data_IF_156698379141
#
_entry.id   IF_156698379141
#
_cell.length_a   1.000
_cell.length_b   1.000
_cell.length_c   1.000
_cell.angle_alpha   90.00
_cell.angle_beta   90.00
_cell.angle_gamma   90.00
#
_symmetry.space_group_name_H-M   'P 1'
#
loop_
_entity.id
_entity.type
_entity.pdbx_description
1 polymer ?
#
# COMPACT_ATOMS: atom_id res chain seq x y z
N UNK A 1 -7.10 14.99 -30.65
CA UNK A 1 -7.21 13.82 -30.24
C UNK A 1 -6.16 13.47 -29.88
N UNK A 2 -5.18 13.28 -31.65
CA UNK A 2 -4.10 12.88 -32.02
C UNK A 2 -2.76 12.99 -30.59
N UNK A 3 -2.84 14.68 -30.12
CA UNK A 3 -2.07 14.86 -29.58
C UNK A 3 -2.22 14.80 -28.13
N UNK A 4 -3.21 14.77 -27.30
CA UNK A 4 -3.73 14.47 -26.33
C UNK A 4 -2.78 12.58 -25.94
N UNK A 5 -3.46 11.81 -26.77
CA UNK A 5 -3.12 10.47 -27.11
C UNK A 5 -1.76 10.40 -26.84
N UNK A 6 -0.95 11.29 -27.48
CA UNK A 6 0.79 11.49 -27.43
C UNK A 6 1.20 12.05 -26.43
N UNK A 7 0.84 13.23 -25.66
CA UNK A 7 1.08 13.34 -24.22
C UNK A 7 0.41 12.14 -23.22
N UNK A 8 -0.73 11.63 -23.25
CA UNK A 8 -0.96 10.75 -22.23
C UNK A 8 0.20 9.32 -22.22
N UNK A 9 0.69 8.48 -23.52
CA UNK A 9 1.24 7.63 -23.65
C UNK A 9 3.39 8.68 -23.28
N UNK A 10 3.28 9.60 -23.07
CA UNK A 10 4.62 10.22 -23.07
C UNK A 10 4.22 10.28 -21.39
N UNK A 11 3.28 10.69 -20.87
CA UNK A 11 2.90 10.93 -19.09
C UNK A 11 3.35 9.12 -18.85
N UNK A 12 2.93 8.36 -19.18
CA UNK A 12 2.68 7.12 -18.70
C UNK A 12 4.35 6.43 -19.07
N UNK A 13 5.41 7.17 -19.62
CA UNK A 13 6.26 6.26 -20.19
C UNK A 13 7.40 6.88 -18.59
N UNK A 14 7.00 7.91 -19.36
CA UNK A 14 7.82 8.99 -17.69
C UNK A 14 7.48 8.18 -16.69
N UNK A 15 6.28 8.07 -16.21
CA UNK A 15 5.77 7.10 -15.07
C UNK A 15 6.59 5.44 -14.91
N UNK A 16 6.44 5.06 -15.91
CA UNK A 16 7.46 3.53 -15.83
C UNK A 16 8.88 4.01 -15.60
N UNK A 17 9.46 4.84 -16.22
CA UNK A 17 10.98 5.16 -15.82
C UNK A 17 10.61 5.78 -14.44
N UNK A 18 10.34 6.42 -14.15
CA UNK A 18 10.60 7.11 -12.29
C UNK A 18 10.06 5.92 -11.65
N UNK A 19 9.42 5.17 -11.75
CA UNK A 19 8.80 3.88 -10.92
C UNK A 19 10.36 2.73 -10.81
N UNK A 20 10.86 2.60 -12.17
CA UNK A 20 11.84 1.40 -12.67
C UNK A 20 12.80 2.35 -11.28
N UNK A 21 13.37 3.15 -11.49
CA UNK A 21 14.30 3.91 -10.93
C UNK A 21 14.60 4.06 -9.39
N UNK A 22 13.22 4.52 -8.62
CA UNK A 22 12.82 4.49 -7.31
C UNK A 22 12.84 3.30 -7.06
N UNK A 23 12.16 2.25 -7.45
CA UNK A 23 12.46 0.36 -7.31
C UNK A 23 14.11 0.07 -7.54
N UNK A 24 14.31 0.31 -8.10
CA UNK A 24 15.91 -0.25 -8.23
C UNK A 24 16.55 0.69 -7.51
N UNK A 25 16.52 1.60 -7.02
CA UNK A 25 17.11 2.32 -5.76
C UNK A 25 17.13 1.58 -4.39
N UNK A 26 15.45 1.51 -4.46
CA UNK A 26 14.84 0.69 -3.03
C UNK A 26 15.67 -0.88 -2.80
N UNK A 27 15.45 -1.56 -3.74
CA UNK A 27 15.77 -2.80 -3.89
C UNK A 27 17.52 -2.91 -3.58
N UNK A 28 18.13 -1.52 -4.43
CA UNK A 28 19.61 -1.49 -3.91
C UNK A 28 20.35 -1.31 -2.10
N UNK A 29 19.05 -0.34 -1.98
CA UNK A 29 19.25 -0.32 -0.21
C UNK A 29 19.33 -1.31 0.49
N UNK A 30 17.78 -2.24 0.35
CA UNK A 30 17.79 -3.67 0.75
C UNK A 30 18.87 -4.47 0.96
N UNK A 31 19.68 -4.38 -0.18
CA UNK A 31 20.87 -4.93 -0.42
C UNK A 31 21.95 -5.34 0.11
N UNK A 32 22.19 -3.68 0.07
CA UNK A 32 23.59 -3.47 0.68
C UNK A 32 23.47 -2.58 2.05
N UNK A 33 22.29 -2.39 2.58
CA UNK A 33 22.02 -2.34 4.32
C UNK A 33 22.51 -0.89 4.49
N UNK A 34 23.18 -0.25 5.40
CA UNK A 34 23.56 0.43 6.02
C UNK A 34 25.19 1.17 5.41
N UNK A 35 25.81 0.54 4.77
CA UNK A 35 26.94 0.45 3.53
C UNK A 35 26.66 1.39 2.78
N UNK A 36 25.19 1.56 1.71
CA UNK A 36 25.13 2.35 0.89
C UNK A 36 25.56 3.67 0.72
N UNK A 37 25.96 4.36 -0.23
CA UNK A 37 26.25 5.71 -0.18
C UNK A 37 24.97 6.51 -0.33
N UNK A 38 25.75 7.57 1.34
CA UNK A 38 24.47 8.14 1.59
C UNK A 38 23.67 9.48 0.60
N UNK A 39 24.21 9.53 -0.88
CA UNK A 39 24.52 10.32 -1.59
C UNK A 39 22.97 9.42 -3.01
N UNK A 40 22.06 8.48 -2.80
CA UNK A 40 21.60 7.82 -3.88
C UNK A 40 20.08 8.31 -3.08
N UNK A 41 19.88 8.68 -2.44
CA UNK A 41 18.58 9.03 -2.18
C UNK A 41 17.11 9.18 -3.49
N UNK A 42 16.29 8.96 -3.40
CA UNK A 42 15.15 9.90 -4.49
C UNK A 42 14.42 10.60 -4.15
N UNK A 43 15.10 11.74 -4.83
CA UNK A 43 14.46 13.19 -4.55
C UNK A 43 12.44 13.43 -4.09
N UNK A 44 12.37 13.96 -3.42
CA UNK A 44 10.87 13.89 -2.58
C UNK A 44 9.83 14.56 -4.37
N UNK A 45 10.60 15.97 -4.99
CA UNK A 45 9.94 16.28 -5.85
C UNK A 45 9.44 14.69 -7.01
N UNK A 46 10.06 13.78 -7.40
CA UNK A 46 9.82 12.99 -8.55
C UNK A 46 8.99 12.02 -7.54
N UNK A 47 9.24 11.98 -6.56
CA UNK A 47 8.25 10.96 -5.54
C UNK A 47 6.55 11.68 -5.62
N UNK A 48 6.70 12.82 -5.16
CA UNK A 48 5.24 13.66 -5.55
C UNK A 48 4.76 13.33 -6.91
N UNK A 49 5.51 13.37 -7.73
CA UNK A 49 4.93 13.07 -8.74
C UNK A 49 4.22 12.07 -9.02
N UNK A 50 5.06 11.19 -8.73
CA UNK A 50 4.59 9.58 -8.88
C UNK A 50 3.75 9.38 -8.21
N UNK A 51 3.27 10.06 -6.74
CA UNK A 51 1.98 9.80 -5.73
C UNK A 51 1.05 10.63 -6.66
N UNK A 52 1.30 11.53 -6.84
CA UNK A 52 0.20 12.55 -7.85
C UNK A 52 -0.66 12.17 -8.58
N UNK A 53 0.30 10.99 -9.86
CA UNK A 53 0.35 10.77 -11.13
C UNK A 53 -1.07 9.21 -10.50
N UNK A 54 -0.36 8.49 -9.63
CA UNK A 54 -0.98 6.91 -9.33
C UNK A 54 -2.44 7.29 -8.46
N UNK A 55 -2.42 8.63 -7.92
CA UNK A 55 -3.75 8.64 -7.15
C UNK A 55 -4.44 9.26 -8.53
N UNK A 56 -4.24 10.05 -9.27
CA UNK A 56 -4.93 10.27 -10.79
C UNK A 56 -5.57 9.44 -11.29
N UNK A 57 -5.31 8.38 -11.50
CA UNK A 57 -5.39 7.13 -11.64
C UNK A 57 -6.20 5.78 -11.05
N UNK A 58 -6.13 6.69 -9.45
CA UNK A 58 -6.61 5.32 -8.98
C UNK A 58 -6.09 3.84 -8.21
N UNK A 59 -4.77 3.93 -8.54
CA UNK A 59 -4.12 2.86 -8.58
C UNK A 59 -3.42 2.66 -6.54
N UNK A 60 -4.41 2.22 -6.19
CA UNK A 60 -4.59 1.68 -4.95
C UNK A 60 -3.05 1.24 -4.60
N UNK A 61 -2.91 -0.45 -5.49
CA UNK A 61 -1.59 -1.08 -4.83
C UNK A 61 -0.37 -0.12 -5.25
N UNK A 62 -0.20 0.78 -6.24
CA UNK A 62 0.85 1.23 -6.28
C UNK A 62 0.97 2.12 -5.11
N UNK A 63 0.00 3.27 -4.96
CA UNK A 63 0.05 4.00 -3.92
C UNK A 63 0.63 3.38 -2.39
N UNK A 64 -0.14 2.28 -2.48
CA UNK A 64 0.17 1.27 -1.13
C UNK A 64 2.21 1.26 -1.11
N UNK A 65 2.29 0.95 -2.40
CA UNK A 65 3.74 0.54 -2.32
C UNK A 65 4.65 1.65 -2.31
N UNK A 66 4.24 2.47 -2.71
CA UNK A 66 5.38 4.45 -2.67
C UNK A 66 4.72 4.46 -1.31
N UNK A 67 3.70 4.62 -0.56
CA UNK A 67 3.68 4.91 1.01
C UNK A 67 5.11 3.94 1.62
N UNK A 68 4.88 2.50 1.37
CA UNK A 68 6.03 1.57 2.36
C UNK A 68 7.36 2.01 1.89
N UNK A 69 7.55 2.71 0.73
CA UNK A 69 8.95 3.31 0.21
C UNK A 69 9.27 3.92 0.66
N UNK A 70 8.28 5.35 0.60
CA UNK A 70 8.83 6.56 1.64
C UNK A 70 8.67 5.89 3.25
N UNK A 71 8.55 5.49 3.93
CA UNK A 71 8.84 4.87 4.81
C UNK A 71 10.09 3.57 5.45
N UNK A 72 10.15 3.52 4.04
CA UNK A 72 11.17 2.66 4.20
C UNK A 72 13.16 3.50 4.18
N UNK A 73 12.53 4.66 3.95
CA UNK A 73 13.80 5.82 3.85
C UNK A 73 14.72 6.07 2.69
N UNK A 74 13.98 5.18 1.31
CA UNK A 74 14.48 5.54 -0.18
C UNK A 74 14.72 6.50 -0.55
N UNK A 75 13.92 7.47 0.02
CA UNK A 75 13.54 8.61 -0.57
C UNK A 75 13.74 10.20 0.34
N UNK A 76 14.49 10.92 -0.33
CA UNK A 76 14.98 12.03 1.07
C UNK A 76 13.57 12.44 0.73
N UNK A 77 13.27 12.87 2.28
CA UNK A 77 12.29 14.08 2.35
C UNK A 77 12.38 15.63 2.71
N UNK A 78 13.56 16.09 2.20
CA UNK A 78 14.12 17.19 1.83
C UNK A 78 13.91 18.28 3.13
N UNK A 79 13.27 19.08 2.93
CA UNK A 79 12.71 20.32 4.12
C UNK A 79 11.77 19.77 5.47
N UNK A 80 10.89 18.64 5.00
CA UNK A 80 10.32 17.81 6.06
C UNK A 80 10.65 17.30 7.55
N UNK A 81 10.43 17.58 8.63
CA UNK A 81 11.35 16.92 9.72
C UNK A 81 10.76 15.43 9.87
N UNK A 82 9.91 15.19 9.28
CA UNK A 82 9.16 13.71 9.49
C UNK A 82 8.41 13.18 7.93
N UNK A 83 8.47 11.99 7.35
CA UNK A 83 7.62 11.70 6.58
C UNK A 83 5.87 11.53 6.74
N UNK A 84 5.69 11.96 7.73
CA UNK A 84 4.38 11.63 8.19
C UNK A 84 3.91 13.32 7.85
N UNK A 85 4.58 14.27 8.39
CA UNK A 85 4.16 15.43 7.87
C UNK A 85 4.38 15.82 6.47
N UNK A 86 5.86 15.30 5.61
CA UNK A 86 5.26 15.41 4.03
C UNK A 86 4.07 14.73 3.38
N UNK A 87 3.95 13.50 4.32
CA UNK A 87 2.85 13.45 3.01
C UNK A 87 1.59 14.11 3.53
N UNK A 88 0.93 14.32 4.68
CA UNK A 88 -0.08 15.18 5.15
C UNK A 88 0.16 17.02 4.46
N UNK A 89 1.18 17.03 3.97
CA UNK A 89 1.38 18.20 2.91
C UNK A 89 0.88 18.18 1.43
N UNK A 90 0.66 16.67 1.21
CA UNK A 90 -0.06 16.43 0.01
C UNK A 90 -1.40 16.00 -0.25
N UNK A 91 -2.04 16.25 1.26
CA UNK A 91 -3.51 16.43 1.44
C UNK A 91 -4.06 14.83 0.25
N UNK A 92 -3.61 13.81 0.59
CA UNK A 92 -4.07 12.88 0.24
C UNK A 92 -5.18 12.22 0.00
N UNK A 93 -5.86 11.94 1.29
CA UNK A 93 -7.19 12.06 1.72
C UNK A 93 -8.51 12.81 0.94
N UNK A 94 -8.16 13.95 1.33
CA UNK A 94 -8.64 14.96 0.49
C UNK A 94 -9.28 15.04 -0.98
N UNK A 95 -7.62 14.51 -1.87
CA UNK A 95 -7.77 14.49 -3.42
C UNK A 95 -8.54 13.17 -3.38
N UNK A 96 -8.18 11.79 -2.82
CA UNK A 96 -9.22 10.29 -2.32
C UNK A 96 -11.01 10.55 -2.76
N UNK A 97 -10.49 11.74 -1.41
CA UNK A 97 -12.36 12.11 -1.65
C UNK A 97 -13.19 13.20 -2.82
N UNK A 98 -12.29 13.96 -3.22
CA UNK A 98 -12.88 14.53 -4.42
C UNK A 98 -12.85 13.89 -5.90
N UNK A 99 -11.81 12.93 -5.65
CA UNK A 99 -11.89 11.42 -6.91
C UNK A 99 -13.04 10.44 -6.83
N UNK A 100 -14.39 10.79 -5.57
CA UNK A 100 -14.62 9.75 -5.46
C UNK A 100 -14.29 8.03 -5.24
N UNK A 101 -13.07 8.20 -4.76
CA UNK A 101 -12.32 6.42 -5.09
C UNK A 101 -12.62 5.69 -3.85
N UNK A 102 -13.42 5.47 -3.71
CA UNK A 102 -13.79 4.66 -1.77
C UNK A 102 -12.66 3.61 -1.78
N UNK A 103 -12.42 2.70 -2.95
CA UNK A 103 -11.30 1.92 -2.58
C UNK A 103 -9.85 2.51 -1.88
N UNK A 104 -9.49 4.06 -2.65
CA UNK A 104 -8.07 4.86 -2.20
C UNK A 104 -8.09 5.02 -0.52
N UNK A 105 -9.86 5.83 -0.53
CA UNK A 105 -10.02 6.23 1.13
C UNK A 105 -9.98 5.30 2.02
N UNK A 106 -10.42 3.98 1.55
CA UNK A 106 -10.20 2.81 2.58
C UNK A 106 -8.60 2.36 2.70
N UNK A 107 -7.64 2.36 2.09
CA UNK A 107 -6.41 2.26 1.50
C UNK A 107 -5.69 3.11 2.96
N UNK A 108 -5.75 4.64 2.56
CA UNK A 108 -5.81 5.47 3.50
C UNK A 108 -5.58 5.40 4.72
N UNK A 109 -6.83 5.16 4.75
CA UNK A 109 -7.95 5.72 6.45
C UNK A 109 -6.68 4.16 7.19
N UNK A 110 -7.13 2.80 6.53
CA UNK A 110 -6.26 1.87 7.00
C UNK A 110 -4.47 1.59 6.89
N UNK A 111 -3.96 2.77 6.72
CA UNK A 111 -2.45 2.49 6.05
C UNK A 111 -1.93 3.06 7.74
N UNK A 112 -0.91 1.64 7.86
CA UNK A 112 0.21 1.76 8.73
C UNK A 112 1.26 1.27 8.60
N UNK A 113 2.44 2.59 8.85
CA UNK A 113 3.90 2.63 8.38
C UNK A 113 4.34 1.25 8.86
N UNK A 114 5.21 0.40 8.28
CA UNK A 114 5.31 -1.53 8.66
C UNK A 114 6.13 -1.19 10.08
N UNK A 115 7.13 0.18 9.97
CA UNK A 115 8.19 0.12 11.23
C UNK A 115 7.42 0.82 12.37
N UNK A 116 5.78 0.95 12.89
CA UNK A 116 5.39 1.44 13.62
C UNK A 116 4.32 0.07 14.06
N UNK A 117 4.92 -0.72 13.94
CA UNK A 117 4.20 -2.28 14.53
C UNK A 117 4.91 -3.01 15.33
N UNK A 118 6.14 -2.15 15.30
CA UNK A 118 7.41 -3.20 15.75
C UNK A 118 7.95 -2.86 17.71
N UNK A 119 7.11 -1.87 18.13
CA UNK A 119 6.90 -1.34 19.22
C UNK A 119 6.42 -3.02 20.33
N UNK A 120 6.89 -3.49 20.61
CA UNK A 120 6.30 -4.76 21.72
C UNK A 120 5.69 -5.54 22.03
N UNK A 121 6.20 -6.85 22.05
CA UNK A 121 5.24 -8.60 22.39
C UNK A 121 4.71 -7.85 23.73
N UNK A 122 3.66 -7.04 24.22
CA UNK A 122 2.78 -6.96 25.24
C UNK A 122 1.51 -7.12 25.08
N UNK A 123 1.16 -8.37 25.06
CA UNK A 123 -0.43 -9.40 24.77
C UNK A 123 -0.60 -8.71 26.32
N UNK A 124 -1.01 -7.40 26.27
CA UNK A 124 -1.85 -6.85 27.24
C UNK A 124 -2.74 -5.34 26.39
N UNK A 125 -3.94 -5.71 26.13
CA UNK A 125 -5.02 -4.66 26.28
C UNK A 125 -4.93 -4.19 25.12
N UNK A 126 -5.70 -4.89 24.16
CA UNK A 126 -6.45 -4.34 22.69
C UNK A 126 -7.51 -3.31 22.84
N UNK A 127 -7.81 -2.64 24.12
CA UNK A 127 -8.91 -1.70 24.46
C UNK A 127 -8.45 -0.56 24.15
N UNK A 128 -7.55 0.10 24.31
CA UNK A 128 -7.09 1.59 23.81
C UNK A 128 -5.73 1.62 22.56
N UNK A 129 -6.41 1.55 21.28
CA UNK A 129 -5.29 1.79 20.26
C UNK A 129 -5.45 3.38 20.33
N UNK A 130 -4.51 3.95 20.44
CA UNK A 130 -4.35 5.33 20.36
C UNK A 130 -4.66 5.85 19.12
N UNK A 131 -5.30 6.93 19.10
CA UNK A 131 -5.81 7.29 17.21
C UNK A 131 -5.12 7.89 16.45
N UNK A 132 -3.75 8.10 17.23
CA UNK A 132 -2.24 8.83 16.72
C UNK A 132 -1.41 7.68 15.95
N UNK A 133 -1.85 6.51 15.98
CA UNK A 133 -1.20 5.77 14.64
C UNK A 133 -1.94 5.45 13.52
N UNK A 134 -2.85 6.13 12.80
CA UNK A 134 -3.30 6.39 11.29
C UNK A 134 -2.71 7.78 11.45
N UNK A 135 -1.72 8.21 10.11
CA UNK A 135 -1.35 9.17 9.26
C UNK A 135 -2.39 10.05 8.84
N UNK A 136 -3.43 9.14 7.73
CA UNK A 136 -4.48 9.88 7.27
C UNK A 136 -6.24 9.41 8.40
N UNK A 137 -6.27 10.57 8.30
CA UNK A 137 -7.62 10.70 9.57
C UNK A 137 -8.56 11.47 8.89
N UNK A 138 -10.26 11.04 8.95
CA UNK A 138 -11.22 11.77 8.47
C UNK A 138 -11.56 13.26 9.22
N UNK A 139 -10.75 13.92 9.81
CA UNK A 139 -11.14 14.92 10.93
C UNK A 139 -9.50 15.92 10.76
N UNK A 140 -8.55 15.51 9.56
CA UNK A 140 -7.58 15.88 9.46
C UNK A 140 -7.36 17.44 8.35
N UNK A 141 -7.57 18.29 9.49
CA UNK A 141 -7.36 19.54 8.86
C UNK A 141 -6.79 19.82 7.12
N UNK A 142 -7.02 20.39 6.10
CA UNK A 142 -6.27 20.19 4.72
C UNK A 142 -6.90 21.85 4.22
N UNK A 143 -6.63 21.57 2.96
CA UNK A 143 -6.68 22.98 2.60
C UNK A 143 -8.00 23.85 2.74
N UNK A 144 -7.93 25.22 2.76
CA UNK A 144 -9.12 26.16 3.24
C UNK A 144 -9.57 25.94 4.65
N UNK A 145 -9.21 25.02 5.69
CA UNK A 145 -9.26 24.50 6.61
C UNK A 145 -10.40 23.54 6.66
N UNK A 146 -11.14 23.09 5.78
CA UNK A 146 -11.55 21.97 5.43
C UNK A 146 -11.08 20.62 5.76
N UNK A 147 -11.31 19.59 6.70
CA UNK A 147 -11.37 17.97 7.02
C UNK A 147 -11.82 17.27 5.95
N UNK A 148 -11.22 16.39 5.35
CA UNK A 148 -12.11 15.11 4.32
C UNK A 148 -13.34 14.88 4.69
N UNK A 149 -13.75 15.02 5.66
CA UNK A 149 -15.58 14.83 6.05
C UNK A 149 -16.24 16.25 5.66
N UNK A 150 -15.68 17.47 5.55
CA UNK A 150 -16.12 18.48 5.09
C UNK A 150 -16.47 18.71 3.56
N UNK A 151 -15.25 17.91 3.10
CA UNK A 151 -15.57 17.95 1.12
C UNK A 151 -16.33 16.70 1.04
N UNK A 152 -16.71 15.59 1.75
CA UNK A 152 -17.19 14.53 1.32
C UNK A 152 -18.65 15.31 1.38
N UNK A 153 -18.87 15.65 2.67
CA UNK A 153 -20.73 16.28 3.03
C UNK A 153 -20.99 17.51 2.44
N UNK A 154 -20.14 17.95 1.33
CA UNK A 154 -20.38 19.34 0.30
C UNK A 154 -20.33 18.77 -0.87
N UNK A 155 -20.05 17.67 -1.28
CA UNK A 155 -20.40 16.97 -3.15
C UNK A 155 -21.34 15.82 -2.91
N UNK A 156 -22.20 15.87 -3.92
CA UNK A 156 -23.60 15.00 -4.64
C UNK A 156 -22.41 13.43 -4.98
N UNK A 157 -22.87 12.78 -4.73
CA UNK A 157 -22.87 11.86 -4.72
C UNK A 157 -21.68 10.82 -4.25
N UNK A 158 -20.81 11.11 -3.18
CA UNK A 158 -19.98 10.64 -2.45
C UNK A 158 -20.81 9.77 -1.50
N UNK A 159 -22.06 9.36 -1.43
CA UNK A 159 -22.60 8.60 -0.03
C UNK A 159 -21.90 6.93 0.08
N UNK A 160 -20.90 5.91 -1.17
CA UNK A 160 -19.96 5.35 -0.70
C UNK A 160 -18.55 5.85 0.03
N UNK A 161 -18.05 6.70 -0.33
CA UNK A 161 -17.01 7.83 0.30
C UNK A 161 -17.15 8.10 1.64
N UNK A 162 -18.37 8.72 2.25
CA UNK A 162 -18.66 9.39 3.44
C UNK A 162 -19.35 7.95 4.00
N UNK A 163 -19.42 6.95 3.65
CA UNK A 163 -19.45 5.30 4.45
C UNK A 163 -18.16 4.91 4.65
N UNK A 164 -17.18 4.96 3.90
CA UNK A 164 -15.86 4.99 4.00
C UNK A 164 -15.07 5.46 4.96
N UNK A 165 -14.84 7.10 5.16
CA UNK A 165 -14.74 8.28 5.74
C UNK A 165 -15.47 7.56 7.69
N UNK A 166 -16.47 7.38 7.12
CA UNK A 166 -17.37 7.22 8.43
C UNK A 166 -17.09 5.65 9.62
N UNK A 167 -16.52 5.12 8.74
CA UNK A 167 -16.40 3.56 9.07
C UNK A 167 -14.81 3.45 9.19
N UNK A 168 -14.08 4.15 9.14
CA UNK A 168 -12.64 4.28 9.66
C UNK A 168 -12.22 3.46 10.60
N UNK A 169 -10.80 3.25 10.97
CA UNK A 169 -10.21 1.92 11.96
C UNK A 169 -10.74 2.65 13.40
N UNK A 170 -10.39 3.93 13.51
CA UNK A 170 -9.75 4.91 14.51
C UNK A 170 -12.04 5.82 15.33
N UNK A 171 -12.50 5.62 14.48
CA UNK A 171 -13.76 6.01 14.80
C UNK A 171 -14.13 7.32 14.50
N UNK A 172 -12.84 7.80 14.26
CA UNK A 172 -12.84 9.50 14.39
C UNK A 172 -13.73 10.41 13.49
N UNK A 173 -14.11 9.57 12.42
CA UNK A 173 -15.17 9.96 11.28
C UNK A 173 -16.33 10.21 12.17
N UNK A 174 -17.12 9.33 12.88
CA UNK A 174 -18.13 9.53 13.41
C UNK A 174 -18.36 10.52 14.32
N UNK A 175 -17.23 10.87 15.62
CA UNK A 175 -17.20 11.69 16.42
C UNK A 175 -17.00 12.91 15.74
N UNK A 176 -15.87 13.28 15.16
CA UNK A 176 -16.02 14.55 13.77
C UNK A 176 -17.30 15.03 13.30
N UNK A 177 -18.03 14.28 12.51
CA UNK A 177 -19.38 14.00 11.86
C UNK A 177 -20.27 15.66 12.33
N UNK A 178 -20.37 15.79 13.88
CA UNK A 178 -20.83 17.05 14.42
C UNK A 178 -20.20 18.00 15.28
N UNK A 179 -18.74 17.10 15.57
CA UNK A 179 -17.57 18.13 16.54
C UNK A 179 -17.11 18.93 15.88
N UNK A 180 -15.95 18.45 14.88
CA UNK A 180 -15.26 19.41 14.04
C UNK A 180 -15.81 20.37 13.36
N UNK A 181 -15.33 21.33 13.74
CA UNK A 181 -16.26 22.67 12.75
C UNK A 181 -14.21 23.40 11.81
N UNK A 182 -14.97 23.83 10.31
CA UNK A 182 -14.10 24.08 9.76
C UNK A 182 -13.97 26.06 10.28
N UNK A 183 -12.73 26.74 9.50
CA UNK A 183 -12.62 27.91 9.60
C UNK A 183 -13.51 29.14 9.45
N UNK A 184 -15.53 28.64 9.47
CA UNK A 184 -16.33 29.17 9.22
C UNK A 184 -17.23 28.79 10.63
N UNK A 185 -16.75 27.97 11.63
CA UNK A 185 -17.32 27.33 12.45
C UNK A 185 -18.80 26.48 11.94
N UNK A 186 -18.70 26.24 10.76
CA UNK A 186 -19.60 24.72 10.33
C UNK A 186 -18.83 23.38 10.03
N UNK A 187 -20.09 22.46 11.14
CA UNK A 187 -19.66 21.09 10.66
C UNK A 187 -19.67 20.53 9.70
N UNK A 188 -19.53 19.18 9.33
CA UNK A 188 -19.59 18.21 8.20
C UNK A 188 -21.16 17.62 8.14
N UNK A 189 -22.12 18.30 9.17
CA UNK A 189 -23.23 17.86 9.27
C UNK A 189 -23.65 19.22 8.65
N UNK A 190 -23.34 20.26 9.44
CA UNK A 190 -24.21 21.79 8.75
C UNK A 190 -23.94 21.83 7.35
N UNK A 191 -22.54 21.20 6.62
CA UNK A 191 -22.74 21.38 5.25
C UNK A 191 -23.67 20.55 4.34
N UNK A 192 -23.34 19.36 4.89
CA UNK A 192 -24.65 18.17 4.68
C UNK A 192 -26.41 19.07 4.34
N UNK A 193 -26.56 19.21 5.78
CA UNK A 193 -28.17 19.95 5.86
C UNK A 193 -28.14 21.06 4.77
N UNK A 194 -27.49 22.47 4.77
CA UNK A 194 -27.29 23.57 4.48
C UNK A 194 -27.52 22.88 2.38
N UNK A 195 -26.83 21.71 2.09
CA UNK A 195 -26.75 21.50 1.02
C UNK A 195 -28.26 20.69 0.50
N UNK A 196 -28.80 20.44 1.67
CA UNK A 196 -30.51 18.87 1.43
C UNK A 196 -29.75 17.65 0.94
N UNK A 197 -28.47 17.48 1.86
CA UNK A 197 -28.23 15.81 1.48
C UNK A 197 -28.46 15.03 2.83
N UNK A 198 -29.89 15.18 2.78
CA UNK A 198 -30.13 14.36 4.13
C UNK A 198 -30.13 12.62 3.84
N UNK A 199 -29.95 11.96 2.69
CA UNK A 199 -29.24 10.65 2.48
C UNK A 199 -28.02 10.41 3.25
N UNK A 200 -27.14 11.72 3.81
CA UNK A 200 -25.67 11.68 3.75
C UNK A 200 -26.02 11.83 5.72
N UNK A 201 -27.03 12.39 5.97
CA UNK A 201 -27.29 12.85 7.42
C UNK A 201 -28.22 11.15 7.85
N UNK A 202 -28.64 10.62 7.51
CA UNK A 202 -29.34 9.24 7.64
C UNK A 202 -28.28 8.51 7.81
N UNK A 203 -27.69 8.52 6.82
CA UNK A 203 -26.19 7.32 6.67
C UNK A 203 -25.80 7.20 7.59
N UNK A 204 -24.91 8.60 8.53
CA UNK A 204 -23.83 9.10 9.63
C UNK A 204 -24.73 8.95 10.69
N UNK A 205 -26.07 8.96 10.74
CA UNK A 205 -27.41 9.27 12.35
C UNK A 205 -27.33 7.48 12.42
N UNK A 206 -27.49 7.02 11.47
CA UNK A 206 -27.77 5.62 11.59
C UNK A 206 -26.34 4.90 12.24
N UNK A 207 -25.48 4.59 11.92
CA UNK A 207 -24.28 4.29 12.17
C UNK A 207 -23.46 4.64 13.58
N UNK A 208 -24.03 5.99 13.78
CA UNK A 208 -23.80 6.61 15.34
C UNK A 208 -24.94 5.57 16.53
N UNK A 209 -26.08 5.48 16.17
CA UNK A 209 -27.30 4.40 16.41
C UNK A 209 -26.76 3.23 16.95
N UNK A 210 -26.32 2.59 15.45
CA UNK A 210 -25.53 1.08 15.60
C UNK A 210 -24.86 0.72 16.51
N UNK A 211 -23.52 1.53 16.51
CA UNK A 211 -22.44 1.65 17.24
C UNK A 211 -22.87 1.87 19.30
N UNK A 212 -23.73 3.21 19.56
CA UNK A 212 -24.49 3.28 20.76
C UNK A 212 -25.13 1.53 20.84
N UNK A 213 -25.38 1.19 20.13
CA UNK A 213 -26.03 0.23 20.34
C UNK A 213 -25.01 -1.33 20.47
N UNK A 214 -23.97 -1.38 20.20
CA UNK A 214 -23.11 -2.18 19.74
C UNK A 214 -22.17 -2.57 21.78
N UNK A 215 -22.35 -1.19 22.11
CA UNK A 215 -21.67 -0.67 23.62
C UNK A 215 -22.77 -1.37 24.40
N UNK A 216 -22.72 -3.31 24.35
CA UNK A 216 -23.63 -3.38 25.76
C UNK A 216 -22.72 -4.18 26.60
N UNK A 217 -22.90 -3.40 27.70
CA UNK A 217 -22.94 -3.18 29.26
C UNK A 217 -23.04 -4.75 29.73
N UNK A 218 -21.93 -5.45 29.51
CA UNK A 218 -21.80 -6.88 30.63
C UNK A 218 -21.63 -6.22 31.62
N UNK A 219 -23.26 -6.19 31.99
CA UNK A 219 -22.88 -6.04 33.95
C UNK A 219 -22.79 -7.44 34.01
N UNK A 220 -21.61 -7.90 34.33
CA UNK A 220 -21.12 -9.17 35.51
C UNK A 220 -21.72 -8.87 36.48
N UNK A 221 -23.09 -9.91 37.08
CA UNK A 221 -23.18 -9.65 38.21
C UNK A 221 -22.18 -9.89 39.26
N UNK A 222 -21.18 -9.24 39.51
CA UNK A 222 -20.49 -9.75 41.05
C UNK A 222 -20.77 -10.89 41.88
N UNK A 223 -20.22 -12.04 41.80
CA UNK A 223 -20.55 -13.08 42.52
C UNK A 223 -19.38 -12.90 44.06
N UNK A 224 -20.06 -12.11 44.73
CA UNK A 224 -20.05 -11.82 46.28
C UNK A 224 -20.79 -12.79 46.95
N UNK A 225 -19.78 -14.27 47.33
CA UNK A 225 -20.37 -15.31 48.45
C UNK A 225 -21.74 -15.18 49.72
N UNK A 226 -22.51 -16.77 49.07
CA UNK A 226 -22.96 -16.85 50.61
C UNK A 226 -24.34 -16.13 51.26
N UNK A 227 -25.36 -16.77 50.49
CA UNK A 227 -26.29 -17.62 51.89
C UNK A 227 -27.81 -17.69 51.73
N UNK A 228 -28.21 -18.85 50.93
CA UNK A 228 -29.14 -19.60 51.98
C UNK A 228 -30.72 -18.85 52.29
N UNK A 229 -31.63 -19.08 51.44
CA UNK A 229 -33.13 -19.52 51.46
C UNK A 229 -34.53 -19.80 50.71
N UNK A 230 -34.28 -20.75 50.11
CA UNK A 230 -36.18 -21.42 49.93
C UNK A 230 -37.17 -20.21 49.52
N UNK A 231 -37.60 -21.09 48.29
CA UNK A 231 -39.15 -21.41 48.25
C UNK A 231 -39.60 -21.50 46.68
N UNK A 232 -40.07 -22.92 46.35
CA UNK A 232 -41.18 -23.75 45.86
C UNK A 232 -41.83 -23.13 45.36
N UNK A 233 -41.96 -23.73 43.65
CA UNK A 233 -43.20 -23.97 43.16
C UNK A 233 -44.60 -23.65 43.00
N UNK A 234 -45.30 -23.76 41.31
CA UNK A 234 -46.21 -24.28 41.25
C UNK A 234 -46.50 -24.43 39.93
N UNK A 235 -47.10 -25.56 39.05
CA UNK A 235 -46.80 -26.16 38.15
C UNK A 235 -48.03 -25.54 36.99
N UNK A 236 -47.95 -25.56 35.46
CA UNK A 236 -48.65 -25.30 34.65
C UNK A 236 -48.10 -26.09 33.27
N UNK A 237 -48.28 -27.45 32.75
CA UNK A 237 -47.92 -28.27 32.04
C UNK A 237 -48.71 -27.99 30.72
N UNK A 238 -47.94 -27.60 29.39
CA UNK A 238 -48.24 -28.34 28.15
C UNK A 238 -46.53 -28.55 27.31
N UNK A 239 -46.43 -29.46 27.25
CA UNK A 239 -45.61 -29.98 26.57
C UNK A 239 -45.76 -30.02 24.82
N UNK A 240 -44.71 -29.28 24.26
CA UNK A 240 -44.63 -30.50 22.63
C UNK A 240 -43.00 -30.21 22.25
N UNK A 241 -42.79 -30.94 22.27
CA UNK A 241 -41.29 -31.31 20.97
C UNK A 241 -39.77 -30.43 21.73
N UNK A 242 -39.33 -31.39 22.08
CA UNK A 242 -38.00 -31.35 22.39
C UNK A 242 -37.54 -31.92 20.81
N UNK A 243 -36.23 -31.11 20.31
CA UNK A 243 -35.52 -31.72 19.07
C UNK A 243 -34.54 -31.75 19.82
N UNK A 244 -33.08 -31.89 20.25
CA UNK A 244 -31.77 -31.90 20.71
C UNK A 244 -31.37 -32.65 19.04
N UNK A 245 -30.67 -31.87 18.54
CA UNK A 245 -29.58 -32.36 17.56
C UNK A 245 -28.58 -32.02 17.74
N UNK A 246 -27.66 -33.21 18.19
CA UNK A 246 -26.25 -33.14 18.37
C UNK A 246 -25.58 -32.51 17.15
N UNK A 247 -24.76 -31.87 17.21
CA UNK A 247 -23.61 -31.80 16.13
C UNK A 247 -22.66 -32.55 16.54
N UNK A 248 -22.86 -33.60 15.95
CA UNK A 248 -21.77 -34.76 15.34
C UNK A 248 -20.60 -34.06 14.58
N UNK A 249 -19.71 -34.00 14.89
CA UNK A 249 -18.49 -34.16 14.18
C UNK A 249 -18.53 -34.70 12.68
N UNK A 250 -19.34 -33.52 11.64
CA UNK A 250 -18.67 -33.90 10.56
C UNK A 250 -17.51 -32.98 9.31
N UNK A 251 -16.19 -33.75 9.56
CA UNK A 251 -15.44 -33.55 8.24
C UNK A 251 -15.96 -33.35 7.09
N UNK A 252 -16.50 -32.40 6.15
CA UNK A 252 -16.57 -31.75 5.14
C UNK A 252 -15.31 -30.97 4.38
N UNK A 253 -14.81 -32.25 3.69
CA UNK A 253 -14.00 -31.68 2.60
C UNK A 253 -14.76 -30.67 1.45
N UNK A 254 -15.10 -29.42 1.99
CA UNK A 254 -15.02 -28.54 0.56
C UNK A 254 -14.14 -28.17 -0.76
N UNK A 255 -13.72 -29.13 -1.61
CA UNK A 255 -13.58 -28.56 -2.55
C UNK A 255 -13.38 -27.52 -3.34
N UNK A 256 -11.71 -27.00 -3.04
CA UNK A 256 -11.08 -26.18 -3.90
C UNK A 256 -11.62 -26.20 -5.53
N UNK A 257 -11.99 -25.31 -6.15
CA UNK A 257 -12.47 -24.81 -7.21
C UNK A 257 -10.89 -24.87 -7.76
N UNK A 258 -10.07 -25.40 -8.72
CA UNK A 258 -8.45 -25.51 -9.08
C UNK A 258 -8.62 -24.60 -10.31
N UNK A 259 -7.92 -23.60 -10.15
CA UNK A 259 -7.82 -22.81 -11.63
C UNK A 259 -6.59 -23.40 -12.19
N UNK A 260 -6.90 -23.77 -13.61
CA UNK A 260 -5.77 -24.75 -14.56
C UNK A 260 -4.98 -23.80 -14.95
N UNK A 261 -5.04 -22.19 -14.49
CA UNK A 261 -3.93 -20.85 -15.19
C UNK A 261 -3.18 -20.69 -13.81
N UNK A 262 -3.62 -21.50 -12.86
CA UNK A 262 -2.90 -20.66 -11.22
C UNK A 262 -1.94 -22.43 -11.08
N UNK A 263 -2.09 -23.56 -11.93
CA UNK A 263 -0.93 -24.80 -11.89
C UNK A 263 0.26 -24.55 -12.04
N UNK A 264 0.04 -23.29 -13.30
CA UNK A 264 1.77 -23.79 -14.16
C UNK A 264 2.74 -22.76 -13.47
N UNK A 265 2.59 -22.70 -12.25
CA UNK A 265 4.02 -21.87 -11.44
C UNK A 265 4.35 -21.90 -9.69
N UNK A 266 4.39 -23.37 -9.84
CA UNK A 266 4.71 -23.81 -8.15
C UNK A 266 5.35 -24.74 -7.96
N UNK A 267 6.55 -25.33 -9.23
CA UNK A 267 7.75 -26.13 -8.69
C UNK A 267 8.85 -25.52 -9.08
N UNK A 268 9.29 -25.13 -7.90
CA UNK A 268 10.65 -25.62 -7.64
C UNK A 268 10.64 -25.53 -6.03
N UNK A 269 10.66 -27.02 -5.00
CA UNK A 269 10.94 -27.20 -3.65
C UNK A 269 12.34 -26.52 -3.26
N UNK A 270 12.96 -26.33 -1.92
CA UNK A 270 14.28 -26.11 -1.68
C UNK A 270 15.25 -27.13 -2.55
N UNK A 271 16.24 -26.62 -2.99
CA UNK A 271 17.15 -27.46 -2.76
C UNK A 271 18.64 -26.88 -3.20
N UNK A 272 19.40 -26.11 -2.12
CA UNK A 272 20.55 -25.57 -2.25
C UNK A 272 20.83 -23.70 -2.84
N UNK A 273 20.95 -22.62 -1.62
CA UNK A 273 21.86 -22.42 -2.24
C UNK A 273 23.40 -22.12 -2.41
N UNK A 274 23.45 -22.28 -3.53
CA UNK A 274 24.96 -21.95 -3.87
C UNK A 274 25.32 -22.82 -5.09
N UNK A 275 24.74 -21.88 -6.62
CA UNK A 275 24.79 -22.05 -7.83
C UNK A 275 24.32 -20.50 -8.80
N UNK A 276 24.46 -19.34 -8.20
CA UNK A 276 24.38 -18.58 -8.79
C UNK A 276 25.78 -17.67 -10.06
N UNK A 277 26.77 -18.54 -9.04
CA UNK A 277 28.09 -17.87 -9.07
C UNK A 277 28.73 -18.68 -10.98
N UNK A 278 27.77 -19.68 -11.33
CA UNK A 278 28.31 -20.93 -12.76
C UNK A 278 27.64 -20.21 -14.02
N UNK A 279 26.86 -19.18 -14.30
CA UNK A 279 26.91 -19.01 -15.43
C UNK A 279 27.88 -18.04 -15.59
N UNK A 280 28.25 -16.94 -15.02
CA UNK A 280 29.24 -16.00 -15.11
C UNK A 280 31.03 -16.53 -15.28
N UNK A 281 31.16 -17.49 -14.38
CA UNK A 281 32.58 -18.25 -14.23
C UNK A 281 32.82 -19.20 -16.23
N UNK A 282 31.65 -19.85 -16.25
CA UNK A 282 31.81 -20.62 -17.62
C UNK A 282 31.87 -19.17 -19.13
N UNK A 283 31.07 -18.21 -18.71
CA UNK A 283 31.51 -16.91 -19.36
C UNK A 283 33.15 -16.72 -19.81
N UNK A 284 33.10 -16.16 -18.51
CA UNK A 284 34.66 -15.76 -18.29
C UNK A 284 35.53 -16.81 -18.51
N UNK A 285 35.81 -17.99 -18.15
CA UNK A 285 36.43 -19.01 -18.87
C UNK A 285 36.59 -18.85 -20.39
N UNK A 286 35.68 -19.04 -20.63
CA UNK A 286 35.31 -19.08 -22.58
C UNK A 286 36.06 -17.98 -23.25
N UNK A 287 35.72 -16.88 -22.85
CA UNK A 287 36.15 -15.38 -23.33
C UNK A 287 38.04 -15.58 -22.72
N UNK A 288 38.06 -15.93 -21.94
CA UNK A 288 39.80 -16.32 -21.29
C UNK A 288 40.12 -17.01 -22.68
N UNK A 289 39.52 -18.18 -22.45
CA UNK A 289 39.94 -19.52 -23.82
C UNK A 289 40.27 -18.76 -25.24
N UNK A 290 39.14 -17.99 -25.46
CA UNK A 290 39.12 -17.60 -26.88
C UNK A 290 40.05 -15.97 -27.01
N UNK A 291 40.22 -15.33 -26.09
CA UNK A 291 41.56 -14.50 -26.03
C UNK A 291 43.09 -14.82 -26.21
N UNK A 292 43.36 -16.26 -25.54
CA UNK A 292 44.24 -17.07 -25.13
C UNK A 292 44.42 -17.40 -26.53
N UNK A 293 43.54 -18.17 -27.22
CA UNK A 293 43.86 -18.96 -28.58
C UNK A 293 44.12 -17.83 -29.50
N UNK A 294 43.43 -16.85 -29.22
CA UNK A 294 43.45 -15.61 -30.30
C UNK A 294 44.82 -15.12 -30.27
N UNK A 295 45.40 -14.82 -29.20
CA UNK A 295 47.24 -14.36 -28.86
C UNK A 295 47.80 -15.09 -29.31
N UNK A 296 47.62 -16.44 -29.10
CA UNK A 296 48.84 -18.20 -29.98
C UNK A 296 48.81 -17.40 -31.39
N UNK A 297 47.24 -17.39 -31.99
CA UNK A 297 47.08 -17.57 -33.77
C UNK A 297 47.95 -16.36 -33.87
N UNK A 298 48.19 -15.10 -33.38
CA UNK A 298 48.63 -14.06 -33.89
C UNK A 298 50.27 -14.22 -33.06
N UNK A 299 50.51 -14.77 -32.32
CA UNK A 299 52.28 -14.94 -31.79
C UNK A 299 52.54 -15.98 -32.93
N UNK A 300 51.86 -17.21 -32.93
CA UNK A 300 52.89 -18.23 -34.11
C UNK A 300 52.02 -17.68 -35.37
N UNK A 301 52.78 -16.96 -36.08
CA UNK A 301 52.48 -16.53 -37.70
C UNK A 301 52.35 -17.88 -38.47
N UNK A 302 51.24 -17.77 -38.76
CA UNK A 302 50.85 -19.26 -39.65
C UNK A 302 51.56 -18.53 -41.08
N UNK A 303 52.49 -19.48 -41.39
CA UNK A 303 53.38 -18.72 -42.66
C UNK A 303 52.07 -19.45 -43.62
N UNK A 304 50.60 -18.98 -43.42
CA UNK A 304 50.29 -18.81 -45.23
C UNK A 304 50.81 -18.52 -45.84
N UNK A 305 51.49 -19.29 -47.20
CA UNK A 305 52.05 -19.05 -48.11
C UNK A 305 50.75 -18.35 -48.77
N UNK A 306 50.02 -17.00 -48.99
CA UNK A 306 49.47 -16.52 -49.85
C UNK A 306 50.13 -16.16 -51.19
N UNK A 307 49.44 -16.20 -52.12
CA UNK A 307 50.04 -15.98 -53.58
C UNK A 307 49.68 -14.47 -54.14
N UNK A 308 49.00 -13.68 -53.07
CA UNK A 308 49.35 -12.33 -53.13
C UNK A 308 49.75 -11.38 -51.84
N UNK A 309 50.66 -10.53 -51.86
CA UNK A 309 51.00 -9.83 -51.15
C UNK A 309 50.18 -9.49 -50.33
N UNK A 310 50.29 -9.57 -48.48
CA UNK A 310 49.06 -8.69 -47.79
C UNK A 310 49.56 -7.43 -47.73
N UNK A 311 47.78 -6.50 -47.36
CA UNK A 311 47.90 -5.40 -46.97
C UNK A 311 48.21 -4.80 -46.13
N UNK A 312 49.51 -3.82 -45.76
CA UNK A 312 50.09 -3.09 -44.96
C UNK A 312 49.85 -1.67 -44.82
N UNK A 313 48.82 -1.59 -43.52
CA UNK A 313 48.69 0.11 -42.85
C UNK A 313 49.91 0.73 -43.32
N UNK A 314 51.22 0.57 -43.56
CA UNK A 314 52.03 1.55 -44.07
C UNK A 314 52.37 1.73 -45.01
N UNK A 315 51.84 1.43 -46.05
CA UNK A 315 51.77 1.68 -47.52
C UNK A 315 50.68 2.80 -47.92
N UNK A 316 49.37 3.11 -46.83
CA UNK A 316 48.79 4.39 -47.03
C UNK A 316 49.08 5.93 -47.30
N UNK A 317 49.62 6.23 -48.61
CA UNK A 317 50.25 7.77 -48.22
C UNK A 317 49.10 8.64 -47.96
N UNK A 318 49.21 9.48 -46.75
CA UNK A 318 48.30 10.40 -46.64
C UNK A 318 48.26 11.59 -47.88
N UNK A 319 46.83 11.69 -48.21
CA UNK A 319 46.80 12.51 -49.47
C UNK A 319 47.33 13.89 -49.30
N UNK A 320 47.61 14.51 -50.83
CA UNK A 320 47.86 15.60 -51.22
C UNK A 320 47.36 16.44 -50.33
N UNK A 321 48.21 17.79 -49.85
CA UNK A 321 47.16 18.67 -49.84
C UNK A 321 46.88 19.96 -51.20
#
# INVERSE_FOLDING_TARGET
MRTKLMEEKTQALYFVQEMGWLLHRNRAKVRLGPVAPLQDCFHFNRFTWLVAFSMDHDWCAVMKKLLNIIFEGTVDIGEHTTVELALLKMDLLHKAVKRNCRPMVELLLKFVPANASDGGDSKEKQVNKSPNRFIFRPDSVGPAGLTPLHVAASIHGLDNVLDALTDDPGLVGLEAWKSTQDTTGLTPYDHASLRGYYSYIQLVQRKISNTCKSEHVLNIPGTLVDSNIKQKQSDGHRSSKVSSLQTEKIETTAMVRHCGVCQHKLAYGGMRSALVYRPAMLSMVAIAAVCVCVALLFKSSPKVYYVFQPFSWESLEYGSM
#
